data_IF_774674071018
#
_entry.id   IF_774674071018
#
_cell.length_a   1.000
_cell.length_b   1.000
_cell.length_c   1.000
_cell.angle_alpha   90.00
_cell.angle_beta   90.00
_cell.angle_gamma   90.00
#
_symmetry.space_group_name_H-M   'P 1'
#
loop_
_entity.id
_entity.type
_entity.pdbx_description
1 polymer ?
#
# COMPACT_ATOMS: atom_id res chain seq x y z
N UNK A 1 -29.96 20.56 -28.26
CA UNK A 1 -28.50 20.47 -27.78
C UNK A 1 -28.87 20.86 -26.13
N UNK A 2 -28.94 19.68 -25.77
CA UNK A 2 -29.05 19.61 -23.78
C UNK A 2 -27.97 20.15 -23.28
N UNK A 3 -27.35 21.58 -22.80
CA UNK A 3 -26.72 21.98 -22.16
C UNK A 3 -26.65 21.22 -20.57
N UNK A 4 -25.70 20.59 -19.90
CA UNK A 4 -26.04 20.49 -18.72
C UNK A 4 -25.44 21.63 -17.97
N UNK A 5 -26.56 21.80 -16.86
CA UNK A 5 -27.16 22.73 -15.43
C UNK A 5 -26.68 22.36 -14.54
N UNK A 6 -25.09 22.09 -14.36
CA UNK A 6 -24.68 22.37 -13.05
C UNK A 6 -24.21 23.82 -12.92
N UNK A 7 -25.51 24.24 -12.57
CA UNK A 7 -25.25 25.09 -11.84
C UNK A 7 -25.52 24.97 -10.12
N UNK A 8 -24.24 25.12 -9.62
CA UNK A 8 -24.46 24.69 -8.37
C UNK A 8 -24.61 25.88 -7.25
N UNK A 9 -25.88 26.43 -7.22
CA UNK A 9 -26.58 27.62 -6.66
C UNK A 9 -25.75 28.04 -5.83
N UNK A 10 -25.81 27.28 -4.29
CA UNK A 10 -24.71 27.15 -3.46
C UNK A 10 -23.62 28.26 -2.99
N UNK A 11 -22.29 27.99 -4.31
CA UNK A 11 -21.86 28.88 -3.99
C UNK A 11 -21.66 30.61 -4.02
N UNK A 12 -22.56 30.86 -5.13
CA UNK A 12 -23.31 32.40 -4.65
C UNK A 12 -23.90 32.75 -3.51
N UNK A 13 -24.62 32.09 -3.06
CA UNK A 13 -24.93 32.31 -1.32
C UNK A 13 -23.88 32.22 -0.28
N UNK A 14 -22.82 31.00 -0.86
CA UNK A 14 -21.72 31.31 -0.03
C UNK A 14 -20.74 32.38 -0.10
N UNK A 15 -20.96 32.95 -1.44
CA UNK A 15 -19.80 33.98 -1.65
C UNK A 15 -21.05 35.35 -1.11
N UNK A 16 -22.27 35.44 -0.93
CA UNK A 16 -22.97 36.52 -0.17
C UNK A 16 -23.25 36.43 1.02
N UNK A 17 -23.45 35.18 1.97
CA UNK A 17 -22.51 35.17 3.34
C UNK A 17 -21.65 35.47 3.61
N UNK A 18 -20.21 35.49 3.04
CA UNK A 18 -19.05 35.87 3.45
C UNK A 18 -19.16 36.71 3.43
N UNK A 19 -19.81 37.87 2.46
CA UNK A 19 -19.59 39.08 2.35
C UNK A 19 -20.54 39.76 3.33
N UNK A 20 -22.17 39.30 3.75
CA UNK A 20 -22.82 40.08 4.35
C UNK A 20 -23.32 39.01 5.31
N UNK A 21 -22.85 38.55 6.24
CA UNK A 21 -23.06 37.73 7.75
C UNK A 21 -24.31 38.03 8.14
N UNK A 22 -24.86 39.20 8.08
CA UNK A 22 -26.29 39.85 8.46
C UNK A 22 -27.33 39.04 7.47
N UNK A 23 -27.13 38.46 6.26
CA UNK A 23 -28.58 38.00 5.46
C UNK A 23 -28.27 36.71 6.34
N UNK A 24 -27.38 35.89 7.14
CA UNK A 24 -27.78 34.97 7.64
C UNK A 24 -28.87 34.94 8.29
N UNK A 25 -29.89 35.64 8.69
CA UNK A 25 -31.13 35.58 9.57
C UNK A 25 -32.54 35.51 8.61
N UNK A 26 -32.12 35.84 7.60
CA UNK A 26 -33.09 35.16 6.39
C UNK A 26 -32.89 34.26 5.76
N UNK A 27 -31.68 33.74 5.66
CA UNK A 27 -31.46 32.64 5.16
C UNK A 27 -32.08 31.42 5.25
N UNK A 28 -32.96 30.66 4.08
CA UNK A 28 -33.43 29.29 3.63
C UNK A 28 -32.56 27.96 3.92
N UNK A 29 -32.48 28.06 5.43
CA UNK A 29 -31.47 26.97 5.76
C UNK A 29 -32.46 25.80 5.85
N UNK A 30 -33.44 25.65 5.79
CA UNK A 30 -34.65 24.19 5.87
C UNK A 30 -34.34 23.89 4.06
N UNK A 31 -33.86 24.86 2.98
CA UNK A 31 -34.22 24.52 1.90
C UNK A 31 -32.80 23.30 1.41
N UNK A 32 -31.59 23.82 1.88
CA UNK A 32 -30.50 23.57 1.51
C UNK A 32 -30.81 21.77 1.96
N UNK A 33 -29.88 21.39 0.76
CA UNK A 33 -29.55 19.76 1.07
C UNK A 33 -28.85 18.90 1.86
N UNK A 34 -28.52 17.94 1.99
CA UNK A 34 -27.28 17.47 3.22
C UNK A 34 -25.54 18.14 2.71
N UNK A 35 -25.91 17.55 0.87
CA UNK A 35 -24.87 18.11 0.05
C UNK A 35 -24.07 19.59 0.34
N UNK A 36 -25.54 20.22 0.02
CA UNK A 36 -25.35 22.32 -0.05
C UNK A 36 -24.91 22.36 1.24
N UNK A 37 -24.78 21.65 2.46
CA UNK A 37 -25.01 21.82 3.74
C UNK A 37 -23.26 21.33 4.06
N UNK A 38 -22.81 20.31 3.38
CA UNK A 38 -21.26 20.18 3.64
C UNK A 38 -20.11 20.67 2.96
N UNK A 39 -21.18 21.76 2.00
CA UNK A 39 -20.05 22.78 0.95
C UNK A 39 -20.06 23.88 1.68
N UNK A 40 -21.01 24.10 2.11
CA UNK A 40 -21.49 25.36 2.65
C UNK A 40 -20.72 25.26 4.43
N UNK A 41 -20.48 24.20 4.94
CA UNK A 41 -19.99 24.17 6.59
C UNK A 41 -18.76 23.89 6.12
N UNK A 42 -17.98 23.21 4.88
CA UNK A 42 -16.45 23.00 4.51
C UNK A 42 -15.92 24.76 4.21
N UNK A 43 -16.89 26.07 3.94
CA UNK A 43 -16.07 27.28 3.46
C UNK A 43 -16.58 28.22 5.02
N UNK A 44 -17.56 27.74 5.31
CA UNK A 44 -18.60 29.01 6.28
C UNK A 44 -18.89 27.87 7.92
N UNK A 45 -17.91 27.75 8.65
CA UNK A 45 -18.00 26.37 9.83
C UNK A 45 -18.56 27.26 10.78
N UNK A 46 -18.69 28.56 10.70
CA UNK A 46 -19.49 29.37 11.95
C UNK A 46 -21.19 29.26 12.07
N UNK A 47 -21.66 28.53 11.17
CA UNK A 47 -22.94 28.37 10.55
C UNK A 47 -23.34 27.27 11.07
N UNK A 48 -22.54 26.35 11.75
CA UNK A 48 -22.97 24.84 12.44
C UNK A 48 -24.44 24.66 13.34
N UNK A 49 -24.13 25.57 14.03
CA UNK A 49 -25.78 25.34 14.82
C UNK A 49 -27.23 25.76 14.04
N UNK A 50 -26.65 26.35 12.55
CA UNK A 50 -28.20 26.37 12.06
C UNK A 50 -27.93 25.07 11.44
N UNK A 51 -26.96 24.10 11.48
CA UNK A 51 -27.15 23.05 10.08
C UNK A 51 -28.21 21.56 10.59
N UNK A 52 -28.76 21.57 9.62
CA UNK A 52 -29.95 20.60 9.50
C UNK A 52 -29.10 18.79 9.49
N UNK A 53 -28.15 18.46 10.48
CA UNK A 53 -26.95 17.50 10.59
C UNK A 53 -27.66 16.37 9.99
N UNK A 54 -28.93 15.66 10.31
CA UNK A 54 -29.81 14.71 9.78
C UNK A 54 -29.92 14.73 8.49
N UNK A 55 -29.89 15.34 7.50
CA UNK A 55 -29.92 15.49 6.15
C UNK A 55 -28.60 15.17 5.83
N UNK A 56 -27.33 15.10 6.20
CA UNK A 56 -26.19 14.86 5.83
C UNK A 56 -26.00 12.91 5.32
N UNK A 57 -25.86 12.75 4.32
CA UNK A 57 -25.79 11.91 4.00
C UNK A 57 -24.27 11.04 4.44
N UNK A 58 -24.16 9.69 4.38
CA UNK A 58 -22.72 9.10 3.88
C UNK A 58 -21.65 10.10 3.45
N UNK A 59 -21.81 10.18 2.23
CA UNK A 59 -20.73 10.66 1.31
C UNK A 59 -20.28 12.55 1.98
N UNK A 60 -21.68 13.23 1.89
CA UNK A 60 -21.50 14.55 2.86
C UNK A 60 -20.93 14.30 3.94
N UNK A 61 -20.94 13.59 4.85
CA UNK A 61 -19.96 13.40 6.35
C UNK A 61 -18.71 13.16 5.49
N UNK A 62 -18.34 12.21 5.11
CA UNK A 62 -16.88 11.79 4.37
C UNK A 62 -16.36 12.98 3.81
N UNK A 63 -16.83 13.93 3.13
CA UNK A 63 -16.40 15.00 2.69
C UNK A 63 -16.18 16.08 3.43
N UNK A 64 -16.76 16.33 4.33
CA UNK A 64 -16.97 17.31 5.58
C UNK A 64 -15.55 17.06 6.56
N UNK A 65 -15.99 15.68 7.22
CA UNK A 65 -14.62 15.44 7.92
C UNK A 65 -13.62 15.31 7.37
N UNK A 66 -13.23 15.09 6.22
CA UNK A 66 -12.05 14.58 5.75
C UNK A 66 -11.72 16.35 5.63
N UNK A 67 -12.38 17.41 5.55
CA UNK A 67 -11.69 18.92 5.30
C UNK A 67 -11.74 19.54 6.97
N UNK A 68 -12.86 18.87 7.99
CA UNK A 68 -13.39 19.57 9.03
C UNK A 68 -13.58 18.58 10.15
N UNK A 69 -12.72 18.16 10.99
CA UNK A 69 -12.69 17.23 11.82
C UNK A 69 -13.43 17.64 12.82
N UNK A 70 -13.11 18.67 13.27
CA UNK A 70 -14.36 19.50 14.61
C UNK A 70 -15.81 18.97 14.41
N UNK A 71 -16.15 18.85 13.19
CA UNK A 71 -17.48 18.53 13.16
C UNK A 71 -17.80 16.96 13.32
N UNK A 72 -16.99 16.10 13.83
CA UNK A 72 -16.94 14.92 14.40
C UNK A 72 -18.13 14.58 15.74
N UNK A 73 -18.61 15.83 16.67
CA UNK A 73 -19.13 15.79 17.34
C UNK A 73 -20.51 15.71 17.08
N UNK A 74 -20.92 15.85 15.84
CA UNK A 74 -22.13 16.06 14.84
C UNK A 74 -22.51 14.84 14.25
N UNK A 75 -20.99 14.33 14.06
CA UNK A 75 -21.41 13.02 12.98
C UNK A 75 -22.53 12.01 13.14
N UNK A 76 -23.31 11.60 12.63
CA UNK A 76 -23.70 10.30 12.70
C UNK A 76 -23.07 9.06 12.13
N UNK A 77 -22.10 8.78 12.76
CA UNK A 77 -21.28 7.20 12.92
C UNK A 77 -21.61 6.26 12.33
N UNK A 78 -22.81 6.53 12.87
CA UNK A 78 -23.80 5.11 12.36
C UNK A 78 -23.58 5.00 10.84
N UNK A 79 -23.79 5.76 10.13
CA UNK A 79 -23.85 6.11 8.62
C UNK A 79 -22.39 5.67 8.07
N UNK A 80 -21.44 5.98 8.38
CA UNK A 80 -20.09 5.92 8.19
C UNK A 80 -19.56 4.18 7.84
N UNK A 81 -19.16 4.25 6.80
CA UNK A 81 -18.77 3.02 6.63
C UNK A 81 -17.31 2.72 7.51
N UNK A 82 -16.88 1.19 7.82
CA UNK A 82 -15.35 0.79 7.99
C UNK A 82 -14.59 1.44 7.48
N UNK A 83 -14.66 1.17 5.74
CA UNK A 83 -13.65 1.76 4.48
C UNK A 83 -13.56 3.23 4.80
N UNK A 84 -14.53 4.09 5.34
CA UNK A 84 -14.37 5.85 5.10
C UNK A 84 -13.61 5.96 6.96
N UNK A 85 -14.55 5.12 7.48
CA UNK A 85 -13.28 5.24 9.48
C UNK A 85 -11.74 4.97 8.86
N UNK A 86 -11.60 4.41 8.08
CA UNK A 86 -9.98 3.98 7.75
C UNK A 86 -9.54 5.18 7.08
N UNK A 87 -10.50 5.46 6.54
CA UNK A 87 -9.51 6.47 5.23
C UNK A 87 -9.75 7.89 6.43
N UNK A 88 -10.58 8.02 7.18
CA UNK A 88 -10.49 9.10 7.86
C UNK A 88 -9.35 9.24 9.35
N UNK A 89 -9.64 7.73 9.60
CA UNK A 89 -8.37 7.65 10.97
C UNK A 89 -6.91 8.13 10.33
N UNK A 90 -6.77 7.95 8.95
CA UNK A 90 -5.62 7.80 8.06
C UNK A 90 -4.82 9.58 7.87
N UNK A 91 -6.23 10.51 7.43
CA UNK A 91 -5.86 11.71 7.75
C UNK A 91 -6.16 12.85 9.09
N UNK A 92 -7.21 11.92 10.08
CA UNK A 92 -7.21 12.81 11.45
C UNK A 92 -7.17 11.91 12.07
N UNK A 93 -6.08 11.29 13.00
CA UNK A 93 -6.04 10.24 14.40
C UNK A 93 -6.84 10.43 15.25
N UNK A 94 -7.24 11.75 15.33
CA UNK A 94 -8.07 12.60 17.02
C UNK A 94 -9.53 11.96 16.38
N UNK A 95 -9.58 11.38 15.37
CA UNK A 95 -10.96 11.30 15.13
C UNK A 95 -11.33 9.79 15.63
N UNK A 96 -10.27 8.92 16.32
CA UNK A 96 -10.08 7.63 16.64
C UNK A 96 -11.21 7.52 18.25
N UNK A 97 -11.94 9.06 18.69
CA UNK A 97 -12.38 8.54 20.21
C UNK A 97 -14.05 8.01 19.72
N UNK A 98 -14.15 8.85 18.31
CA UNK A 98 -15.81 8.04 17.77
C UNK A 98 -15.27 6.76 17.12
N UNK A 99 -14.05 6.36 16.72
CA UNK A 99 -14.44 5.02 16.05
C UNK A 99 -14.53 4.19 17.11
N UNK A 100 -15.71 2.89 16.29
CA UNK A 100 -15.96 1.59 16.90
C UNK A 100 -14.83 0.49 16.13
N UNK A 101 -14.19 0.24 17.39
CA UNK A 101 -12.57 -0.76 16.86
C UNK A 101 -12.94 -2.26 16.67
N UNK A 102 -14.26 -2.77 17.23
CA UNK A 102 -14.15 -3.88 17.91
C UNK A 102 -15.16 -4.06 16.10
N UNK A 103 -15.28 -3.17 15.40
CA UNK A 103 -15.99 -3.93 13.82
C UNK A 103 -14.94 -3.82 12.51
N UNK A 104 -13.49 -3.37 13.27
CA UNK A 104 -11.97 -3.93 12.43
C UNK A 104 -12.42 -4.97 11.89
N UNK A 105 -11.92 -5.46 10.66
CA UNK A 105 -11.57 -6.50 10.14
C UNK A 105 -10.35 -6.30 10.15
N UNK A 106 -9.34 -7.84 9.52
CA UNK A 106 -7.91 -7.79 9.36
C UNK A 106 -7.53 -6.87 8.15
N UNK A 107 -7.89 -6.79 7.08
CA UNK A 107 -7.74 -5.55 6.52
C UNK A 107 -7.88 -4.32 6.60
N UNK A 108 -8.90 -4.30 7.28
CA UNK A 108 -9.16 -2.33 7.74
C UNK A 108 -8.18 -2.14 8.50
N UNK A 109 -7.39 -3.13 10.04
CA UNK A 109 -6.41 -3.21 10.41
C UNK A 109 -5.09 -2.56 9.99
N UNK A 110 -4.94 -3.52 8.40
CA UNK A 110 -3.66 -3.65 8.37
C UNK A 110 -3.51 -2.43 7.07
N UNK A 111 -4.54 -2.04 6.90
CA UNK A 111 -4.66 -0.41 6.00
C UNK A 111 -4.65 0.82 6.81
N UNK A 112 -4.91 0.70 8.34
CA UNK A 112 -4.42 1.43 9.52
C UNK A 112 -3.39 1.40 10.02
N UNK A 113 -3.15 0.66 10.53
CA UNK A 113 -1.22 0.39 10.90
C UNK A 113 -0.50 0.98 9.84
N UNK A 114 -0.75 0.38 8.94
CA UNK A 114 0.27 0.74 7.68
C UNK A 114 0.31 2.97 7.73
N UNK A 115 -0.55 3.03 7.64
CA UNK A 115 -0.67 4.46 7.83
C UNK A 115 0.00 5.45 8.83
N UNK A 116 -0.62 4.60 10.05
CA UNK A 116 -0.92 5.03 11.15
C UNK A 116 -0.47 4.08 12.32
N UNK A 117 0.74 3.93 12.38
CA UNK A 117 1.32 2.57 13.14
C UNK A 117 0.79 2.82 14.77
N UNK A 118 0.14 4.11 15.32
CA UNK A 118 -0.04 4.39 16.52
C UNK A 118 -1.01 3.67 17.31
N UNK A 119 -1.64 3.39 16.31
CA UNK A 119 -3.38 2.68 16.35
C UNK A 119 -3.05 1.12 16.63
N UNK A 120 -1.93 0.70 17.01
CA UNK A 120 -1.44 -0.50 17.73
C UNK A 120 -2.45 -0.62 19.06
N UNK A 121 -2.26 0.17 19.72
CA UNK A 121 -2.83 -0.04 21.14
C UNK A 121 -3.90 -0.94 20.67
N UNK A 122 -4.65 -0.01 20.13
CA UNK A 122 -6.09 -0.32 19.88
C UNK A 122 -6.64 -1.52 18.96
N UNK A 123 -5.37 -2.09 18.16
CA UNK A 123 -5.54 -3.66 17.48
C UNK A 123 -5.53 -4.46 18.03
N UNK A 124 -6.65 -5.42 18.12
CA UNK A 124 -6.99 -6.99 17.99
C UNK A 124 -5.92 -7.54 16.98
N UNK A 125 -4.75 -7.46 17.36
CA UNK A 125 -3.30 -8.57 16.71
C UNK A 125 -3.93 -10.24 16.50
N UNK A 126 -4.72 -10.86 17.35
CA UNK A 126 -5.52 -12.16 16.93
C UNK A 126 -6.08 -12.20 15.57
N UNK A 127 -7.40 -11.31 15.62
CA UNK A 127 -7.94 -10.91 14.11
C UNK A 127 -7.21 -11.14 13.23
N UNK A 128 -5.65 -10.00 12.65
CA UNK A 128 -4.37 -10.24 12.22
C UNK A 128 -3.77 -11.81 11.90
N UNK A 129 -3.38 -12.33 13.17
CA UNK A 129 -2.97 -13.54 13.06
C UNK A 129 -3.90 -14.46 12.18
N UNK A 130 -5.13 -14.69 12.85
CA UNK A 130 -6.50 -15.47 12.19
C UNK A 130 -6.73 -15.50 10.65
N UNK A 131 -6.76 -14.01 10.38
CA UNK A 131 -6.92 -14.01 8.85
C UNK A 131 -6.96 -14.70 7.97
N UNK A 132 -8.18 -15.45 7.48
CA UNK A 132 -8.38 -16.71 7.06
C UNK A 132 -7.25 -16.27 5.29
N UNK A 133 -7.47 -17.89 5.27
CA UNK A 133 -5.91 -17.92 3.96
C UNK A 133 -7.30 -17.57 2.31
N UNK A 134 -7.46 -16.60 2.19
CA UNK A 134 -8.79 -16.21 0.89
C UNK A 134 -8.02 -15.41 0.10
N UNK A 135 -7.94 -15.40 -0.89
CA UNK A 135 -6.53 -15.35 -2.46
C UNK A 135 -6.38 -13.76 -2.07
N UNK A 136 -6.63 -13.36 -1.54
CA UNK A 136 -6.45 -11.36 -1.99
C UNK A 136 -5.30 -10.98 -1.02
N UNK A 137 -5.40 -11.36 0.40
CA UNK A 137 -4.42 -10.16 1.78
C UNK A 137 -3.78 -11.93 2.37
N UNK A 138 -3.41 -12.89 2.17
CA UNK A 138 -2.74 -14.10 2.63
C UNK A 138 -1.84 -13.52 3.41
N UNK A 139 -0.70 -12.72 3.17
CA UNK A 139 0.54 -11.92 3.85
C UNK A 139 0.77 -11.14 3.83
N UNK A 140 -0.03 -10.15 4.11
CA UNK A 140 0.15 -8.68 4.41
C UNK A 140 0.77 -8.17 5.20
N UNK A 141 1.45 -8.86 6.04
CA UNK A 141 2.69 -8.67 6.95
C UNK A 141 3.82 -8.76 6.39
N UNK A 142 3.98 -9.30 5.56
CA UNK A 142 5.27 -8.55 4.60
C UNK A 142 5.43 -7.37 3.86
N UNK A 143 4.45 -6.42 3.46
CA UNK A 143 4.10 -5.37 2.89
C UNK A 143 4.15 -4.52 4.74
N UNK A 144 2.93 -5.12 5.24
CA UNK A 144 2.91 -4.08 6.89
C UNK A 144 4.42 -4.17 7.16
N UNK A 145 5.17 -5.11 7.64
CA UNK A 145 6.69 -5.38 8.01
C UNK A 145 7.75 -4.39 7.20
N UNK A 146 7.69 -4.30 6.00
CA UNK A 146 8.28 -3.23 5.10
C UNK A 146 7.81 -1.93 5.18
N UNK A 147 6.81 -1.53 5.16
CA UNK A 147 6.69 -0.54 6.04
C UNK A 147 6.76 -0.02 7.61
N UNK A 148 6.50 -0.63 8.80
CA UNK A 148 6.41 -0.70 9.46
C UNK A 148 7.19 -2.14 10.30
N UNK A 149 8.24 -1.84 10.07
CA UNK A 149 8.96 -2.87 10.93
C UNK A 149 9.11 -3.33 12.24
N UNK A 150 8.38 -2.32 13.15
CA UNK A 150 8.40 -2.61 14.56
C UNK A 150 7.57 -3.26 15.52
N UNK A 151 6.59 -3.82 14.20
CA UNK A 151 5.68 -5.14 14.67
C UNK A 151 6.14 -6.32 14.57
N UNK A 152 7.61 -5.96 14.35
CA UNK A 152 8.08 -7.69 13.46
C UNK A 152 8.03 -8.79 15.09
N UNK A 153 7.64 -8.47 15.98
CA UNK A 153 7.63 -9.19 17.36
C UNK A 153 6.36 -9.74 17.52
N UNK A 154 5.32 -9.37 16.63
CA UNK A 154 3.32 -9.67 16.85
C UNK A 154 3.24 -10.33 15.27
N UNK A 155 4.22 -10.26 14.49
CA UNK A 155 4.28 -11.35 13.03
C UNK A 155 4.28 -12.57 13.14
N UNK A 156 3.13 -13.06 12.75
CA UNK A 156 3.42 -14.52 12.51
C UNK A 156 4.36 -14.90 11.59
N UNK A 157 5.48 -15.59 11.84
CA UNK A 157 6.82 -15.42 11.06
C UNK A 157 6.34 -17.03 10.26
N UNK A 158 5.89 -17.77 11.36
CA UNK A 158 5.43 -19.25 10.79
C UNK A 158 4.04 -19.39 9.33
N UNK A 159 3.93 -18.03 9.00
CA UNK A 159 2.66 -18.23 7.92
C UNK A 159 3.12 -17.63 6.83
N UNK A 160 3.91 -16.93 6.63
CA UNK A 160 4.84 -16.15 5.21
C UNK A 160 5.06 -17.28 4.57
N UNK A 161 4.50 -17.10 3.43
CA UNK A 161 4.93 -18.23 2.26
C UNK A 161 6.41 -17.38 1.67
N UNK A 162 7.00 -18.28 0.83
CA UNK A 162 7.99 -18.15 0.59
C UNK A 162 8.57 -16.83 -0.63
N UNK A 163 7.45 -16.29 -1.28
CA UNK A 163 7.20 -15.33 -2.24
C UNK A 163 7.15 -14.23 -1.20
N UNK A 164 6.34 -13.97 -0.29
CA UNK A 164 6.59 -12.88 0.61
C UNK A 164 8.20 -12.62 1.43
N UNK A 165 8.08 -14.40 1.89
CA UNK A 165 9.58 -13.57 2.48
C UNK A 165 10.55 -12.97 1.39
N UNK A 166 10.57 -13.83 0.26
CA UNK A 166 11.25 -13.11 -0.78
C UNK A 166 11.53 -11.34 -0.80
N UNK A 167 9.76 -11.25 -0.99
CA UNK A 167 9.65 -9.58 -0.95
C UNK A 167 9.80 -8.62 -0.02
N UNK A 168 9.64 -9.34 1.35
CA UNK A 168 10.09 -8.52 2.71
C UNK A 168 11.78 -8.48 2.87
N UNK A 169 12.42 -9.76 2.49
CA UNK A 169 14.12 -9.81 2.70
C UNK A 169 14.42 -8.85 1.55
N UNK A 170 14.02 -8.73 0.44
CA UNK A 170 14.29 -7.46 -0.14
C UNK A 170 14.73 -6.52 0.13
N UNK A 171 13.42 -5.91 0.80
CA UNK A 171 13.46 -4.49 1.65
C UNK A 171 14.23 -4.26 2.94
N UNK A 172 13.95 -5.74 3.96
CA UNK A 172 14.51 -5.59 4.94
C UNK A 172 15.29 -6.68 5.14
N UNK A 173 16.55 -6.99 5.00
CA UNK A 173 17.60 -8.20 4.86
C UNK A 173 17.41 -8.22 6.37
N UNK A 174 17.10 -7.00 7.43
CA UNK A 174 17.33 -7.72 8.89
C UNK A 174 16.35 -8.83 9.83
N UNK A 175 15.69 -9.14 9.06
CA UNK A 175 14.59 -9.96 8.85
C UNK A 175 15.29 -11.41 8.87
N UNK A 176 16.18 -11.36 8.36
CA UNK A 176 17.07 -12.68 7.72
C UNK A 176 17.28 -14.36 8.31
N UNK A 177 17.01 -13.81 9.96
CA UNK A 177 17.00 -15.08 10.98
C UNK A 177 15.58 -15.32 11.35
N UNK A 178 14.71 -14.55 11.49
CA UNK A 178 13.51 -15.52 11.52
C UNK A 178 12.75 -15.82 9.82
N UNK A 179 13.38 -15.94 8.83
CA UNK A 179 13.06 -16.72 7.84
C UNK A 179 13.67 -18.34 7.78
N UNK A 180 12.57 -19.18 7.80
CA UNK A 180 12.69 -20.29 8.12
C UNK A 180 12.43 -21.35 6.93
N UNK A 181 12.19 -20.72 5.51
CA UNK A 181 11.56 -21.62 4.25
C UNK A 181 12.33 -21.19 3.14
N UNK A 182 14.01 -20.95 3.40
CA UNK A 182 15.00 -20.64 2.25
C UNK A 182 14.66 -21.92 1.43
N UNK A 183 15.07 -22.92 1.77
CA UNK A 183 14.67 -24.11 0.85
C UNK A 183 13.57 -24.27 -0.24
N UNK A 184 12.57 -23.44 0.42
CA UNK A 184 11.25 -23.47 -1.00
C UNK A 184 11.52 -22.30 -1.56
N UNK A 185 12.15 -21.32 -1.79
CA UNK A 185 12.35 -20.04 -2.79
C UNK A 185 12.58 -20.55 -4.07
N UNK A 186 11.63 -20.45 -4.68
CA UNK A 186 12.16 -20.44 -6.60
C UNK A 186 12.99 -20.12 -6.85
N UNK A 187 13.29 -20.48 -7.87
CA UNK A 187 15.08 -19.70 -8.68
C UNK A 187 14.66 -18.09 -8.92
N UNK A 188 13.30 -18.11 -9.50
CA UNK A 188 12.62 -16.47 -9.92
C UNK A 188 12.92 -15.87 -8.27
N UNK A 189 12.49 -16.55 -7.29
CA UNK A 189 12.28 -15.23 -5.78
C UNK A 189 14.25 -15.57 -5.36
N UNK A 190 14.94 -16.45 -5.47
CA UNK A 190 16.58 -16.63 -5.20
C UNK A 190 17.25 -14.84 -6.33
N UNK A 191 16.92 -15.26 -7.70
CA UNK A 191 17.46 -14.02 -8.73
C UNK A 191 17.35 -13.17 -8.20
N UNK A 192 15.69 -12.54 -7.90
CA UNK A 192 14.92 -11.21 -7.18
C UNK A 192 16.15 -11.13 -5.59
N UNK A 193 16.16 -12.15 -5.35
CA UNK A 193 16.48 -11.69 -3.79
C UNK A 193 17.68 -11.68 -4.09
N UNK A 194 18.96 -12.25 -4.31
CA UNK A 194 20.15 -12.00 -4.68
C UNK A 194 20.42 -10.76 -5.54
N UNK A 195 20.12 -10.02 -6.43
CA UNK A 195 20.28 -9.40 -7.09
C UNK A 195 19.68 -8.00 -6.45
N UNK A 196 19.53 -7.70 -5.41
CA UNK A 196 18.59 -6.87 -4.14
C UNK A 196 19.73 -6.69 -3.22
N UNK A 197 19.96 -7.96 -2.71
CA UNK A 197 20.82 -8.41 -1.17
C UNK A 197 21.67 -10.04 -1.35
N UNK A 198 22.68 -9.44 -2.56
CA UNK A 198 23.88 -10.40 -2.19
C UNK A 198 24.73 -11.06 -1.19
N UNK A 199 24.21 -10.45 0.03
CA UNK A 199 24.36 -10.88 1.16
C UNK A 199 24.04 -12.45 1.57
N UNK A 200 22.74 -12.44 1.25
CA UNK A 200 22.44 -14.15 0.72
C UNK A 200 22.17 -14.89 0.41
N UNK A 201 23.94 -15.15 -0.54
CA UNK A 201 24.34 -15.92 -1.31
C UNK A 201 24.34 -16.92 -0.62
N UNK A 202 25.35 -17.32 0.75
CA UNK A 202 25.42 -18.30 0.94
C UNK A 202 24.26 -19.47 1.54
N UNK A 203 22.91 -18.86 1.65
CA UNK A 203 21.78 -18.88 1.84
C UNK A 203 21.30 -19.98 0.31
N UNK A 204 21.45 -19.46 -0.17
CA UNK A 204 21.12 -19.86 -2.17
C UNK A 204 21.45 -20.95 -2.30
N UNK A 205 20.49 -22.05 -2.66
CA UNK A 205 20.12 -22.90 -3.53
C UNK A 205 20.57 -22.63 -5.12
N UNK A 206 21.47 -22.50 -5.38
CA UNK A 206 22.04 -22.15 -7.04
C UNK A 206 21.73 -23.00 -7.65
N UNK A 207 21.15 -24.30 -7.58
CA UNK A 207 20.75 -25.69 -8.29
C UNK A 207 19.45 -25.33 -8.38
N UNK A 208 18.73 -24.51 -7.97
CA UNK A 208 17.19 -24.17 -8.85
C UNK A 208 17.16 -23.22 -9.66
N UNK A 209 18.09 -22.51 -9.76
CA UNK A 209 18.33 -21.40 -10.82
C UNK A 209 18.24 -22.04 -12.55
N UNK A 210 17.47 -21.33 -13.06
CA UNK A 210 17.49 -22.05 -14.64
C UNK A 210 18.05 -21.18 -15.23
N UNK A 211 18.60 -21.14 -16.74
CA UNK A 211 19.53 -20.50 -17.43
C UNK A 211 19.09 -19.04 -17.59
N UNK A 212 17.39 -18.70 -17.60
CA UNK A 212 17.29 -17.51 -17.22
C UNK A 212 16.93 -16.50 -16.43
N UNK A 213 17.25 -16.93 -14.78
CA UNK A 213 17.46 -16.49 -13.84
C UNK A 213 18.92 -16.31 -13.89
N UNK A 214 20.04 -17.23 -14.04
CA UNK A 214 21.38 -17.05 -14.01
C UNK A 214 21.55 -16.23 -14.87
N UNK A 215 21.23 -15.22 -16.18
CA UNK A 215 21.61 -14.61 -17.17
C UNK A 215 21.15 -13.01 -16.91
N UNK A 216 19.89 -13.21 -15.49
CA UNK A 216 19.28 -12.12 -14.96
C UNK A 216 20.03 -11.57 -13.88
N UNK A 217 20.56 -12.71 -13.26
CA UNK A 217 21.50 -12.12 -11.77
C UNK A 217 22.71 -11.60 -12.28
N UNK A 218 23.55 -12.33 -12.97
CA UNK A 218 24.52 -12.32 -13.47
C UNK A 218 25.09 -11.16 -13.81
N UNK A 219 23.93 -10.90 -14.61
CA UNK A 219 23.95 -8.95 -15.52
C UNK A 219 24.09 -8.26 -13.95
N UNK A 220 23.08 -8.24 -13.11
CA UNK A 220 23.01 -7.49 -11.83
C UNK A 220 24.33 -7.81 -11.08
N UNK A 221 24.94 -8.54 -10.90
CA UNK A 221 25.60 -9.52 -10.04
C UNK A 221 26.48 -10.23 -10.40
N UNK A 222 27.44 -9.83 -10.90
CA UNK A 222 28.68 -10.43 -11.85
C UNK A 222 29.75 -11.39 -10.93
N UNK A 223 29.91 -10.92 -9.43
CA UNK A 223 30.61 -11.58 -8.19
C UNK A 223 30.00 -12.90 -8.08
N UNK A 224 29.01 -13.81 -8.46
CA UNK A 224 28.72 -15.15 -9.00
C UNK A 224 28.82 -15.82 -9.73
N UNK A 225 29.67 -15.31 -10.63
CA UNK A 225 30.07 -15.88 -11.74
C UNK A 225 30.89 -17.58 -11.20
N UNK A 226 31.06 -17.49 -10.15
CA UNK A 226 31.77 -18.24 -9.84
C UNK A 226 31.21 -19.85 -9.37
N UNK A 227 29.65 -19.32 -8.77
CA UNK A 227 28.48 -20.08 -8.85
C UNK A 227 27.67 -20.57 -10.23
N UNK A 228 28.03 -19.96 -10.99
CA UNK A 228 26.80 -19.89 -12.03
C UNK A 228 27.02 -21.45 -12.76
N UNK A 229 26.19 -22.34 -13.03
CA UNK A 229 25.84 -22.88 -14.02
C UNK A 229 25.90 -22.54 -15.50
N UNK A 230 27.03 -22.61 -15.93
CA UNK A 230 27.06 -21.67 -17.54
C UNK A 230 26.41 -22.78 -18.63
N UNK A 231 26.16 -23.88 -18.07
CA UNK A 231 25.39 -24.88 -18.91
C UNK A 231 24.07 -24.46 -19.21
N UNK A 232 23.47 -23.97 -18.59
CA UNK A 232 21.70 -23.59 -18.46
C UNK A 232 21.83 -22.26 -19.24
N UNK A 233 22.89 -21.87 -19.59
CA UNK A 233 22.50 -20.48 -20.62
C UNK A 233 21.84 -20.30 -21.94
N UNK A 234 20.84 -20.26 -22.59
CA UNK A 234 20.39 -20.66 -23.45
C UNK A 234 21.24 -19.04 -24.39
N UNK A 235 21.38 -19.75 -25.66
CA UNK A 235 21.98 -18.18 -26.92
C UNK A 235 21.80 -17.23 -26.91
N UNK A 236 20.46 -17.09 -26.38
CA UNK A 236 19.79 -15.72 -26.14
C UNK A 236 20.32 -15.19 -24.53
N UNK A 237 20.30 -16.16 -23.66
CA UNK A 237 20.95 -15.73 -22.33
C UNK A 237 22.53 -14.87 -22.45
N UNK A 238 22.94 -15.72 -23.03
CA UNK A 238 24.12 -15.78 -23.42
C UNK A 238 24.76 -13.98 -24.27
N UNK A 239 23.68 -13.68 -25.40
CA UNK A 239 23.92 -12.24 -25.82
C UNK A 239 22.88 -11.59 -24.94
N UNK A 240 22.51 -11.38 -24.09
CA UNK A 240 21.81 -10.45 -22.74
C UNK A 240 22.38 -10.61 -22.41
N UNK A 241 23.54 -11.33 -21.53
CA UNK A 241 24.59 -11.25 -20.40
C UNK A 241 25.61 -10.17 -20.77
N UNK A 242 25.83 -11.25 -22.20
CA UNK A 242 27.62 -10.46 -22.66
C UNK A 242 27.32 -9.00 -23.53
N UNK A 243 26.10 -8.55 -23.57
CA UNK A 243 25.95 -7.13 -23.72
C UNK A 243 26.17 -6.10 -22.24
N UNK A 244 25.65 -7.01 -21.54
CA UNK A 244 26.04 -6.08 -20.02
C UNK A 244 27.05 -6.51 -19.45
N UNK A 245 27.58 -7.37 -19.69
CA UNK A 245 29.16 -7.89 -18.63
C UNK A 245 29.79 -8.98 -19.70
N UNK A 246 30.42 -8.04 -20.56
CA UNK A 246 31.47 -8.41 -21.99
C UNK A 246 32.25 -9.36 -21.14
N UNK A 247 33.08 -9.02 -19.90
CA UNK A 247 34.36 -10.04 -19.06
C UNK A 247 33.83 -11.53 -19.30
N UNK A 248 32.38 -12.04 -19.27
CA UNK A 248 32.61 -13.25 -19.70
C UNK A 248 32.22 -13.91 -20.70
N UNK A 249 33.00 -13.28 -21.53
CA UNK A 249 33.22 -13.68 -23.11
C UNK A 249 33.86 -14.97 -23.58
N UNK A 250 34.75 -15.16 -22.58
CA UNK A 250 35.56 -16.36 -22.18
C UNK A 250 35.21 -17.48 -21.81
N UNK A 251 33.93 -17.59 -20.83
CA UNK A 251 33.08 -18.48 -20.10
C UNK A 251 31.66 -19.06 -21.70
N UNK A 252 31.59 -18.01 -22.86
CA UNK A 252 30.95 -18.69 -23.86
C UNK A 252 30.94 -19.61 -24.81
N UNK A 253 30.07 -20.47 -24.85
CA UNK A 253 30.05 -21.75 -25.82
C UNK A 253 31.18 -20.70 -26.95
N UNK A 254 31.77 -21.38 -28.10
CA UNK A 254 32.23 -21.06 -29.18
C UNK A 254 31.34 -20.74 -30.17
N UNK A 255 30.23 -21.14 -30.36
CA UNK A 255 28.41 -20.84 -31.04
C UNK A 255 28.33 -19.30 -30.93
N UNK A 256 28.54 -19.07 -29.59
CA UNK A 256 27.78 -17.50 -28.78
C UNK A 256 29.40 -16.42 -29.25
N UNK A 257 30.22 -17.25 -29.18
CA UNK A 257 31.56 -15.86 -29.43
C UNK A 257 31.58 -15.68 -31.49
N UNK A 258 31.40 -16.84 -32.20
CA UNK A 258 31.04 -16.72 -33.39
C UNK A 258 30.39 -15.46 -33.66
N UNK A 259 29.32 -15.14 -33.18
CA UNK A 259 28.28 -14.46 -33.28
C UNK A 259 27.84 -13.43 -33.20
N UNK A 260 29.44 -13.18 -31.88
CA UNK A 260 29.98 -11.26 -31.92
C UNK A 260 30.76 -11.01 -32.43
N UNK A 261 31.97 -12.36 -33.00
CA UNK A 261 32.84 -11.34 -33.62
C UNK A 261 32.42 -10.78 -35.37
N UNK A 262 31.38 -10.95 -35.61
CA UNK A 262 30.49 -11.25 -36.70
C UNK A 262 30.01 -9.51 -37.48
N UNK A 263 29.58 -8.86 -35.80
CA UNK A 263 29.91 -7.45 -35.64
C UNK A 263 30.45 -5.92 -35.51
#
# INVERSE_FOLDING_TARGET
MGRSVYSFPVFKEIKELKRHPELANDFDWEGLSGHDWSILLWHLPQYADRCVWKKLSRSDWCFLLESRPEFAEYCDWGKIELADSVSLLQKHPQLAEYCDFDKFRSVDWLQLLWYQPQFEVHCDWEILKTARRGLRWRNCWAFLLVNQPQFADKCPWEKLDSLFWVLLLQKRPEFADKCHVWETFSGVGWWILLSSQPQFADRCNWKVLTGHDWSSLLRRQPQFADKCDWSKLTKTGWRILLRKQPQFADRAPEEVRSVLKKK
#
